data_IF_441952672709
#
_entry.id   IF_441952672709
#
_cell.length_a   1.000
_cell.length_b   1.000
_cell.length_c   1.000
_cell.angle_alpha   90.00
_cell.angle_beta   90.00
_cell.angle_gamma   90.00
#
_symmetry.space_group_name_H-M   'P 1'
#
loop_
_entity.id
_entity.type
_entity.pdbx_description
1 polymer ?
#
# COMPACT_ATOMS: atom_id res chain seq x y z
N UNK A 1 5.11 -20.23 -22.25
CA UNK A 1 3.93 -19.20 -22.08
C UNK A 1 3.62 -18.03 -23.60
N UNK A 2 2.22 -17.86 -23.78
CA UNK A 2 1.80 -17.33 -24.51
C UNK A 2 2.20 -15.54 -24.87
N UNK A 3 3.37 -15.25 -25.82
CA UNK A 3 3.71 -13.77 -25.93
C UNK A 3 2.28 -13.16 -25.94
N UNK A 4 1.71 -13.23 -26.34
CA UNK A 4 0.23 -12.24 -26.48
C UNK A 4 -0.57 -12.40 -25.27
N UNK A 5 -0.48 -13.13 -24.76
CA UNK A 5 -0.58 -13.08 -23.01
C UNK A 5 -0.24 -12.27 -21.98
N UNK A 6 1.31 -11.68 -22.24
CA UNK A 6 1.90 -10.97 -21.96
C UNK A 6 1.75 -9.46 -22.27
N UNK A 7 1.71 -9.37 -23.63
CA UNK A 7 1.50 -8.23 -24.22
C UNK A 7 0.36 -7.44 -23.84
N UNK A 8 -0.49 -8.37 -23.78
CA UNK A 8 -2.02 -7.88 -23.09
C UNK A 8 -1.91 -7.74 -21.84
N UNK A 9 -1.37 -8.41 -21.29
CA UNK A 9 -1.21 -7.85 -19.49
C UNK A 9 -0.50 -6.55 -18.97
N UNK A 10 0.38 -6.62 -19.91
CA UNK A 10 1.05 -5.02 -19.46
C UNK A 10 0.26 -3.90 -20.20
N UNK A 11 -0.22 -4.24 -21.56
CA UNK A 11 -1.13 -2.98 -21.99
C UNK A 11 -2.52 -2.90 -21.02
N UNK A 12 -3.21 -3.76 -20.66
CA UNK A 12 -4.46 -3.30 -19.63
C UNK A 12 -3.91 -2.81 -18.45
N UNK A 13 -2.59 -3.73 -17.93
CA UNK A 13 -1.98 -2.60 -16.13
C UNK A 13 -1.69 -1.16 -16.68
N UNK A 14 -1.48 -1.03 -18.02
CA UNK A 14 -0.67 0.48 -18.54
C UNK A 14 -2.02 1.20 -18.68
N UNK A 15 -3.19 0.79 -19.04
CA UNK A 15 -4.44 1.73 -19.62
C UNK A 15 -5.03 2.01 -18.20
N UNK A 16 -5.42 1.08 -17.29
CA UNK A 16 -5.60 0.79 -15.67
C UNK A 16 -5.10 1.60 -15.09
N UNK A 17 -3.38 1.56 -15.10
CA UNK A 17 -2.40 2.95 -14.53
C UNK A 17 -2.85 4.12 -15.14
N UNK A 18 -3.18 4.27 -16.20
CA UNK A 18 -3.98 5.48 -16.60
C UNK A 18 -5.41 6.16 -16.40
N UNK A 19 -5.90 5.30 -16.53
CA UNK A 19 -7.56 5.65 -15.93
C UNK A 19 -7.49 6.03 -14.17
N UNK A 20 -6.54 5.17 -13.65
CA UNK A 20 -6.62 6.17 -12.07
C UNK A 20 -5.77 7.12 -12.04
N UNK A 21 -4.84 7.60 -13.27
CA UNK A 21 -3.69 8.52 -12.86
C UNK A 21 -5.30 9.95 -13.53
N UNK A 22 -5.94 9.63 -14.48
CA UNK A 22 -6.67 10.73 -14.90
C UNK A 22 -8.01 10.73 -13.81
N UNK A 23 -8.49 9.89 -13.09
CA UNK A 23 -9.59 9.96 -11.23
C UNK A 23 -9.32 10.14 -11.07
N UNK A 24 -8.00 10.66 -10.35
CA UNK A 24 -7.13 10.99 -9.72
C UNK A 24 -6.81 12.55 -10.10
N UNK A 25 -6.59 12.81 -11.16
CA UNK A 25 -6.64 14.16 -11.76
C UNK A 25 -7.77 14.77 -11.92
N UNK A 26 -8.86 14.16 -12.48
CA UNK A 26 -10.10 14.64 -12.59
C UNK A 26 -11.03 14.82 -11.43
N UNK A 27 -10.72 13.67 -10.22
CA UNK A 27 -11.28 13.99 -8.65
C UNK A 27 -10.83 15.16 -8.04
N UNK A 28 -9.60 16.00 -8.36
CA UNK A 28 -9.12 17.19 -7.87
C UNK A 28 -9.68 18.27 -8.46
N UNK A 29 -10.09 18.22 -9.81
CA UNK A 29 -11.40 19.56 -10.25
C UNK A 29 -12.49 19.79 -9.95
N UNK A 30 -12.86 19.38 -9.44
CA UNK A 30 -14.14 19.36 -9.05
C UNK A 30 -14.46 19.06 -7.77
N UNK A 31 -14.30 20.23 -6.86
CA UNK A 31 -14.12 20.95 -5.64
C UNK A 31 -15.65 20.55 -5.06
N UNK A 32 -15.26 19.21 -4.24
CA UNK A 32 -16.16 19.35 -2.80
C UNK A 32 -15.73 18.08 -2.07
N UNK A 33 -15.09 19.03 -0.88
CA UNK A 33 -14.50 18.49 0.07
C UNK A 33 -13.48 17.05 0.01
N UNK A 34 -12.51 17.07 -0.58
CA UNK A 34 -11.15 16.41 -1.07
C UNK A 34 -10.40 16.62 -0.09
N UNK A 35 -10.28 15.20 0.50
CA UNK A 35 -9.18 15.58 1.94
C UNK A 35 -7.95 14.54 1.22
N UNK A 36 -6.66 15.31 1.22
CA UNK A 36 -5.42 14.48 1.24
C UNK A 36 -5.07 13.94 2.32
N UNK A 37 -4.24 12.59 2.26
CA UNK A 37 -3.95 12.41 3.85
C UNK A 37 -2.54 11.46 3.63
N UNK A 38 -1.75 11.57 4.40
CA UNK A 38 -0.28 10.95 4.83
C UNK A 38 -0.63 9.75 5.61
N UNK A 39 -0.25 8.60 5.28
CA UNK A 39 -0.32 7.60 6.01
C UNK A 39 1.38 6.35 6.37
N UNK A 40 1.47 6.46 7.40
CA UNK A 40 2.66 5.69 7.83
C UNK A 40 2.14 4.30 8.31
N UNK A 41 2.61 3.24 7.83
CA UNK A 41 2.18 2.11 8.29
C UNK A 41 3.69 0.79 8.81
N UNK A 42 3.09 0.03 9.96
CA UNK A 42 3.73 -0.57 10.31
C UNK A 42 3.35 -2.25 9.74
N UNK A 43 3.67 -2.84 9.19
CA UNK A 43 3.50 -4.26 8.82
C UNK A 43 4.80 -5.27 9.82
N UNK A 44 4.13 -6.84 9.56
CA UNK A 44 5.21 -7.61 10.24
C UNK A 44 6.26 -7.81 9.61
N UNK A 45 6.44 -7.65 8.34
CA UNK A 45 7.39 -7.81 7.62
C UNK A 45 7.96 -6.28 7.23
N UNK A 46 8.03 -5.51 7.78
CA UNK A 46 8.66 -4.16 7.63
C UNK A 46 7.44 -2.85 7.65
N UNK A 47 7.98 -2.36 7.21
CA UNK A 47 7.10 -0.17 6.93
C UNK A 47 6.77 0.09 5.38
N UNK A 48 5.59 1.02 5.45
CA UNK A 48 5.31 1.60 4.58
C UNK A 48 4.83 2.88 4.94
N UNK A 49 5.09 3.72 3.71
CA UNK A 49 4.11 5.40 4.20
C UNK A 49 2.98 5.17 2.48
N UNK A 50 2.76 6.34 2.35
CA UNK A 50 1.16 5.98 1.84
C UNK A 50 0.68 7.55 1.23
N UNK A 51 0.05 7.86 0.19
CA UNK A 51 -0.60 9.09 -0.07
C UNK A 51 -2.63 8.48 -0.90
N UNK A 52 -3.15 9.15 0.04
CA UNK A 52 -4.61 8.79 0.03
C UNK A 52 -5.40 10.01 -0.51
N UNK A 53 -6.12 10.12 -1.73
CA UNK A 53 -7.12 11.17 -1.61
C UNK A 53 -8.24 10.40 -1.54
N UNK A 54 -9.08 11.23 -1.28
CA UNK A 54 -10.08 11.16 -0.47
C UNK A 54 -11.41 11.39 -0.44
N UNK A 55 -12.90 11.35 -1.14
CA UNK A 55 -14.04 12.23 -1.15
C UNK A 55 -15.39 11.20 -0.55
N UNK A 56 -15.90 12.28 0.07
CA UNK A 56 -17.12 11.48 0.54
C UNK A 56 -18.06 11.29 -0.58
N UNK A 57 -18.73 10.30 -0.36
CA UNK A 57 -20.30 10.08 -1.67
C UNK A 57 -21.27 10.40 -0.62
N UNK A 58 -21.34 10.52 0.21
CA UNK A 58 -22.24 10.25 1.46
C UNK A 58 -21.32 10.54 2.89
N UNK A 59 -22.29 11.33 3.88
CA UNK A 59 -21.75 11.56 5.15
C UNK A 59 -21.06 10.44 5.80
N UNK A 60 -21.90 9.18 5.93
CA UNK A 60 -21.00 7.62 6.28
C UNK A 60 -20.31 7.42 5.26
N UNK A 61 -19.93 7.12 4.08
CA UNK A 61 -19.41 6.65 2.72
C UNK A 61 -18.42 7.62 2.56
N UNK A 62 -16.63 7.55 2.41
CA UNK A 62 -16.19 7.68 1.27
C UNK A 62 -15.28 6.87 0.44
N UNK A 63 -15.05 7.59 -0.70
CA UNK A 63 -14.20 6.55 -2.14
C UNK A 63 -12.81 7.39 -1.75
N UNK A 64 -11.62 6.68 -2.14
CA UNK A 64 -10.36 7.20 -2.66
C UNK A 64 -9.96 6.13 -3.30
N UNK A 65 -8.46 6.87 -3.48
CA UNK A 65 -7.17 6.30 -4.36
C UNK A 65 -6.47 6.20 -3.57
N UNK A 66 -5.69 5.57 -2.97
CA UNK A 66 -4.49 4.89 -1.73
C UNK A 66 -3.39 4.35 -2.93
N UNK A 67 -2.07 5.05 -2.64
CA UNK A 67 -0.98 4.83 -3.54
C UNK A 67 0.36 4.90 -2.08
N UNK A 68 0.16 3.20 -2.15
CA UNK A 68 1.55 2.76 -0.92
C UNK A 68 2.73 2.53 -1.61
N UNK A 69 3.91 2.18 -0.76
CA UNK A 69 4.66 1.91 -0.36
C UNK A 69 5.13 1.24 0.59
N UNK A 70 5.54 0.20 0.37
CA UNK A 70 5.94 -1.17 1.18
C UNK A 70 7.34 -1.08 1.18
N UNK A 71 8.25 -1.11 2.12
CA UNK A 71 9.66 -1.65 2.58
C UNK A 71 9.75 -2.92 2.67
N UNK A 72 9.46 -4.51 2.49
CA UNK A 72 9.47 -5.32 3.05
C UNK A 72 10.66 -6.29 2.97
N UNK A 73 10.99 -7.00 3.95
CA UNK A 73 11.86 -7.65 4.23
C UNK A 73 11.99 -9.16 4.04
N UNK A 74 12.35 -10.22 3.30
CA UNK A 74 11.92 -11.45 3.68
C UNK A 74 12.71 -11.82 4.97
N UNK A 75 12.72 -13.09 5.38
CA UNK A 75 12.76 -13.94 6.31
C UNK A 75 14.31 -14.12 6.60
N UNK A 76 14.90 -13.83 7.65
CA UNK A 76 16.43 -13.73 7.67
C UNK A 76 16.60 -15.23 8.39
N UNK A 77 17.41 -16.22 7.71
CA UNK A 77 18.03 -17.70 8.34
C UNK A 77 19.41 -17.55 9.00
N UNK A 78 19.51 -17.90 10.06
CA UNK A 78 21.02 -17.81 10.23
C UNK A 78 21.69 -19.47 9.92
N UNK A 79 22.15 -19.24 8.91
CA UNK A 79 22.67 -20.66 8.43
C UNK A 79 24.33 -21.52 8.96
N UNK A 80 24.44 -21.77 9.54
CA UNK A 80 25.65 -22.65 10.47
C UNK A 80 26.51 -22.97 9.11
N UNK A 81 27.80 -22.24 9.07
CA UNK A 81 29.35 -22.27 8.24
C UNK A 81 30.02 -22.78 8.72
N UNK A 82 30.14 -24.72 8.71
CA UNK A 82 31.00 -25.34 9.24
C UNK A 82 32.40 -25.18 8.80
N UNK A 83 32.81 -24.37 7.84
CA UNK A 83 34.58 -23.82 7.16
C UNK A 83 34.82 -22.60 8.38
N UNK A 84 33.81 -21.82 8.53
CA UNK A 84 34.13 -20.64 9.58
C UNK A 84 33.74 -20.62 10.75
N UNK A 85 33.21 -21.55 11.10
CA UNK A 85 32.81 -21.84 12.49
C UNK A 85 31.84 -21.06 13.12
N UNK A 86 30.94 -20.09 12.30
CA UNK A 86 29.98 -19.33 12.46
C UNK A 86 28.97 -19.18 11.99
N UNK A 87 27.92 -18.48 12.37
CA UNK A 87 26.40 -18.31 11.71
C UNK A 87 26.46 -17.03 10.83
N UNK A 88 26.18 -17.55 9.47
CA UNK A 88 25.66 -16.41 8.43
C UNK A 88 24.63 -16.36 8.33
N UNK A 89 23.83 -15.07 8.24
CA UNK A 89 22.72 -14.44 8.40
C UNK A 89 22.58 -14.66 6.68
N UNK A 90 21.19 -15.41 5.65
CA UNK A 90 21.48 -15.32 4.50
C UNK A 90 19.86 -15.67 4.63
N UNK A 91 19.61 -14.56 3.36
CA UNK A 91 18.00 -13.99 3.50
C UNK A 91 17.47 -12.66 3.42
N UNK A 92 18.78 -12.29 4.19
CA UNK A 92 18.15 -10.61 3.78
C UNK A 92 17.96 -9.93 2.56
N UNK A 93 17.06 -10.24 2.36
CA UNK A 93 16.74 -9.27 0.86
C UNK A 93 14.60 -8.14 0.53
N UNK A 94 15.23 -7.41 0.11
CA UNK A 94 14.24 -6.38 0.16
C UNK A 94 13.32 -6.06 -0.92
N UNK A 95 12.50 -6.59 -0.77
CA UNK A 95 10.96 -6.33 -2.07
C UNK A 95 10.27 -4.92 -1.58
N UNK A 96 10.18 -4.27 -2.55
CA UNK A 96 9.85 -3.03 -2.81
C UNK A 96 8.19 -3.47 -3.23
N UNK A 97 7.38 -3.61 -2.55
CA UNK A 97 5.41 -3.12 -3.23
C UNK A 97 5.28 -1.70 -2.88
N UNK A 98 4.33 -1.76 -4.21
CA UNK A 98 4.03 -0.21 -4.77
C UNK A 98 2.49 -1.06 -4.86
N UNK A 99 1.37 -0.96 -4.08
CA UNK A 99 -0.20 -1.06 -4.31
C UNK A 99 -0.62 0.64 -4.42
N UNK A 100 -1.49 0.15 -5.15
CA UNK A 100 -2.48 1.25 -6.10
C UNK A 100 -3.57 1.09 -5.65
N UNK A 101 -4.24 1.18 -4.84
CA UNK A 101 -6.19 0.62 -4.33
C UNK A 101 -6.72 1.96 -4.27
N UNK A 102 -7.96 1.68 -5.20
CA UNK A 102 -9.51 1.89 -4.75
C UNK A 102 -9.65 1.32 -3.03
N UNK A 103 -10.07 2.21 -2.81
CA UNK A 103 -10.21 2.59 -1.47
C UNK A 103 -11.74 2.98 -1.08
N UNK A 104 -12.28 2.31 -0.13
CA UNK A 104 -13.49 2.44 0.67
C UNK A 104 -13.79 2.40 1.84
N UNK A 105 -13.96 3.87 3.00
CA UNK A 105 -14.02 4.19 4.16
C UNK A 105 -15.82 4.32 4.73
N UNK A 106 -16.21 3.44 5.28
CA UNK A 106 -17.39 3.65 6.01
C UNK A 106 -17.76 3.97 7.57
N UNK A 107 -18.18 4.75 7.43
CA UNK A 107 -18.22 5.47 9.26
C UNK A 107 -19.44 5.29 9.90
N UNK A 108 -19.68 3.89 10.27
CA UNK A 108 -20.93 3.60 10.90
C UNK A 108 -21.47 4.61 12.14
N UNK A 109 -21.04 5.35 12.75
CA UNK A 109 -21.46 6.58 13.93
C UNK A 109 -21.04 7.70 13.18
N UNK A 110 -20.96 8.30 12.44
CA UNK A 110 -20.87 9.89 12.03
C UNK A 110 -21.92 10.60 12.54
N UNK A 111 -21.66 11.58 12.93
CA UNK A 111 -22.60 11.98 13.73
C UNK A 111 -23.55 11.99 15.00
N UNK A 112 -22.99 10.98 15.50
CA UNK A 112 -23.73 9.69 16.62
C UNK A 112 -23.32 9.67 17.71
N UNK A 113 -21.92 10.38 17.76
CA UNK A 113 -20.54 10.16 18.76
C UNK A 113 -20.14 11.61 18.57
N UNK A 114 -19.61 11.77 19.89
CA UNK A 114 -18.55 12.97 19.93
C UNK A 114 -17.90 13.50 18.58
N UNK A 115 -17.82 14.81 18.29
CA UNK A 115 -17.54 15.05 17.26
C UNK A 115 -16.08 14.81 17.03
N UNK A 116 -15.03 14.76 17.66
CA UNK A 116 -13.63 14.77 17.82
C UNK A 116 -13.53 13.39 17.34
N UNK A 117 -14.77 11.78 17.35
CA UNK A 117 -14.24 10.83 17.73
C UNK A 117 -15.00 9.87 16.41
N UNK A 118 -14.39 9.44 15.13
CA UNK A 118 -15.24 8.95 14.41
C UNK A 118 -14.12 7.41 14.17
N UNK A 119 -14.80 6.67 14.29
CA UNK A 119 -14.64 5.26 14.02
C UNK A 119 -15.33 4.67 12.54
N UNK A 120 -14.26 4.35 11.64
CA UNK A 120 -14.59 4.04 10.57
C UNK A 120 -13.89 2.52 10.27
N UNK A 121 -14.66 1.64 9.28
CA UNK A 121 -13.92 0.70 8.05
C UNK A 121 -13.75 0.33 6.82
N UNK A 122 -12.47 0.03 7.01
CA UNK A 122 -11.43 0.34 5.64
C UNK A 122 -11.76 -0.90 5.00
N UNK A 123 -11.83 -0.87 3.67
CA UNK A 123 -11.59 -1.56 2.41
C UNK A 123 -10.97 -1.30 1.09
N UNK A 124 -10.38 -2.17 0.64
CA UNK A 124 -8.88 -1.33 -0.47
C UNK A 124 -8.83 -2.50 -1.27
N UNK A 125 -8.82 -2.47 -2.64
CA UNK A 125 -8.62 -3.09 -3.42
C UNK A 125 -7.83 -2.50 -4.91
N UNK A 126 -6.93 -3.70 -5.66
CA UNK A 126 -5.77 -2.68 -6.62
C UNK A 126 -5.12 -3.41 -6.65
N UNK A 127 -4.29 -3.09 -8.12
CA UNK A 127 -3.07 -3.43 -8.88
C UNK A 127 -2.01 -3.59 -7.58
N UNK A 128 -1.41 -4.13 -7.62
CA UNK A 128 0.42 -3.99 -6.43
C UNK A 128 1.63 -4.71 -7.73
N UNK A 129 2.37 -3.26 -7.74
CA UNK A 129 3.49 -3.46 -8.64
C UNK A 129 4.73 -4.12 -7.51
N UNK A 130 5.42 -5.53 -7.96
CA UNK A 130 6.42 -5.65 -6.46
C UNK A 130 7.72 -5.20 -7.87
N UNK A 131 8.60 -5.43 -6.94
CA UNK A 131 10.29 -5.11 -7.53
C UNK A 131 10.95 -5.90 -6.64
N UNK A 132 11.64 -6.31 -7.40
CA UNK A 132 13.11 -7.26 -6.77
C UNK A 132 14.23 -6.56 -7.43
N UNK A 133 15.17 -5.89 -6.64
CA UNK A 133 16.48 -5.31 -6.50
C UNK A 133 17.55 -6.53 -6.85
N UNK A 134 18.09 -6.72 -7.34
CA UNK A 134 19.64 -7.52 -7.28
C UNK A 134 20.34 -6.51 -6.29
N UNK A 135 20.26 -7.43 -5.21
CA UNK A 135 21.01 -6.77 -4.07
C UNK A 135 23.09 -6.82 -4.24
N UNK A 136 23.22 -7.81 -5.38
CA UNK A 136 24.66 -8.08 -5.39
C UNK A 136 25.22 -6.55 -5.82
N UNK A 137 24.14 -5.81 -6.62
CA UNK A 137 24.63 -4.50 -7.72
C UNK A 137 24.98 -3.71 -6.80
N UNK A 138 25.98 -2.98 -6.45
CA UNK A 138 26.39 -2.11 -5.51
C UNK A 138 25.60 -0.51 -6.06
N UNK A 139 25.42 -0.45 -7.36
CA UNK A 139 24.58 1.16 -7.94
C UNK A 139 23.23 0.65 -7.73
N UNK A 140 23.11 1.99 -7.38
CA UNK A 140 21.18 1.98 -7.17
C UNK A 140 20.84 1.77 -8.45
N UNK A 141 20.97 2.92 -9.32
CA UNK A 141 20.57 3.18 -10.70
C UNK A 141 20.71 1.46 -11.83
N UNK A 142 21.59 0.89 -11.55
CA UNK A 142 21.67 -0.28 -12.31
C UNK A 142 20.73 -1.44 -11.22
N UNK A 143 20.62 -1.76 -9.86
CA UNK A 143 20.16 -2.15 -9.13
C UNK A 143 18.36 -2.27 -10.09
N UNK A 144 18.03 -0.98 -9.70
CA UNK A 144 16.52 -0.55 -10.67
C UNK A 144 16.36 -0.58 -12.05
N UNK A 145 17.52 -0.83 -12.94
CA UNK A 145 17.60 -0.63 -14.24
C UNK A 145 16.87 -3.03 -14.58
N UNK A 146 17.91 -3.56 -13.78
CA UNK A 146 17.75 -4.94 -13.77
C UNK A 146 16.80 -5.37 -12.77
N UNK A 147 16.01 -4.58 -12.35
CA UNK A 147 14.79 -5.53 -11.22
C UNK A 147 13.93 -6.30 -11.83
N UNK A 148 13.70 -7.31 -11.17
CA UNK A 148 12.35 -8.09 -11.90
C UNK A 148 10.91 -7.32 -11.20
N UNK A 149 10.35 -6.95 -11.95
CA UNK A 149 9.34 -6.83 -12.01
C UNK A 149 7.84 -7.46 -12.44
N UNK A 150 6.89 -7.87 -11.38
CA UNK A 150 5.55 -8.27 -11.53
C UNK A 150 4.67 -7.72 -11.01
N UNK A 151 3.28 -7.31 -11.43
CA UNK A 151 1.83 -7.29 -11.32
C UNK A 151 1.18 -8.19 -10.75
N UNK A 152 0.49 -8.49 -9.50
CA UNK A 152 -0.51 -8.68 -8.80
C UNK A 152 -1.71 -8.16 -7.99
N UNK A 153 -3.42 -8.75 -8.11
CA UNK A 153 -3.93 -7.68 -7.38
C UNK A 153 -3.50 -8.17 -5.72
N UNK A 154 -3.87 -7.12 -5.10
CA UNK A 154 -3.94 -6.98 -3.84
C UNK A 154 -4.85 -6.00 -3.28
N UNK A 155 -5.13 -6.36 -1.75
CA UNK A 155 -6.17 -5.90 -1.13
C UNK A 155 -5.83 -5.47 0.45
N UNK A 156 -6.86 -4.53 0.46
CA UNK A 156 -6.76 -4.56 2.43
C UNK A 156 -8.43 -4.51 3.32
N UNK A 157 -8.12 -4.66 4.37
CA UNK A 157 -9.26 -4.72 5.17
C UNK A 157 -8.98 -4.43 6.92
N UNK A 158 -9.51 -2.90 6.88
CA UNK A 158 -9.16 -2.55 8.18
C UNK A 158 -10.21 -1.58 8.62
N UNK A 159 -10.13 -1.27 9.98
CA UNK A 159 -10.85 -0.70 10.97
C UNK A 159 -9.74 0.66 11.45
N UNK A 160 -10.40 1.94 11.62
CA UNK A 160 -9.38 3.06 12.24
C UNK A 160 -10.29 4.41 13.08
N UNK A 161 -9.88 4.91 13.39
CA UNK A 161 -10.66 6.05 14.20
C UNK A 161 -9.63 7.29 13.73
N UNK A 162 -10.53 8.26 13.79
CA UNK A 162 -10.36 9.64 13.41
C UNK A 162 -10.41 10.25 14.41
N UNK A 163 -9.34 11.21 15.02
CA UNK A 163 -9.41 12.02 16.00
C UNK A 163 -9.48 13.35 15.13
N UNK A 164 -10.34 14.28 15.54
CA UNK A 164 -10.55 15.71 15.04
C UNK A 164 -9.83 16.57 15.59
N UNK A 165 -8.46 16.61 15.59
CA UNK A 165 -7.37 17.80 16.30
C UNK A 165 -7.85 19.27 16.08
N UNK A 166 -8.47 19.49 15.12
CA UNK A 166 -8.96 20.93 14.52
C UNK A 166 -9.31 21.49 13.20
N UNK A 167 -10.16 21.82 12.81
CA UNK A 167 -11.45 22.38 11.53
C UNK A 167 -10.33 22.05 10.72
N UNK A 168 -8.98 21.63 10.39
CA UNK A 168 -8.68 21.45 8.89
C UNK A 168 -7.65 20.50 9.31
N UNK A 169 -7.34 19.85 10.35
CA UNK A 169 -6.60 18.73 10.77
C UNK A 169 -6.95 17.28 11.46
N UNK A 170 -6.97 16.30 11.08
CA UNK A 170 -7.28 15.03 11.66
C UNK A 170 -6.04 14.34 11.79
N UNK A 171 -6.40 13.30 13.11
CA UNK A 171 -4.73 12.42 13.21
C UNK A 171 -5.64 11.07 12.97
N UNK A 172 -5.61 9.94 12.17
CA UNK A 172 -6.42 8.39 12.61
C UNK A 172 -5.49 8.00 12.75
N UNK A 173 -5.51 6.81 13.29
CA UNK A 173 -4.88 5.48 13.96
C UNK A 173 -5.99 4.08 13.83
N UNK A 174 -5.25 3.64 13.02
CA UNK A 174 -6.05 1.85 12.76
C UNK A 174 -4.91 1.05 12.50
N UNK A 175 -5.83 -0.40 12.50
CA UNK A 175 -5.41 -1.78 11.85
C UNK A 175 -5.84 -2.11 11.11
N UNK A 176 -5.42 -3.26 10.74
CA UNK A 176 -6.11 -4.19 9.07
C UNK A 176 -5.11 -5.21 8.81
N UNK A 177 -5.73 -5.63 7.93
CA UNK A 177 -4.98 -7.36 7.68
C UNK A 177 -4.45 -6.44 5.61
N UNK A 178 -3.27 -6.56 5.58
CA UNK A 178 -2.77 -6.54 3.79
C UNK A 178 -2.87 -7.80 3.02
N UNK A 179 -3.19 -8.23 2.08
CA UNK A 179 -3.63 -9.14 1.23
C UNK A 179 -2.23 -8.82 -0.30
N UNK A 180 -1.31 -9.20 0.27
CA UNK A 180 0.12 -8.73 -0.98
C UNK A 180 0.93 -10.42 -1.37
N UNK A 181 -0.43 -10.63 -1.89
CA UNK A 181 0.44 -12.11 -2.95
C UNK A 181 0.79 -12.19 -4.11
N UNK A 182 1.83 -12.34 -4.52
CA UNK A 182 2.57 -12.41 -5.75
C UNK A 182 1.95 -13.80 -6.38
N UNK A 183 2.00 -13.57 -7.88
CA UNK A 183 2.14 -14.77 -8.73
C UNK A 183 2.94 -16.10 -9.03
N UNK A 184 4.58 -15.25 -8.86
CA UNK A 184 5.48 -16.12 -8.96
C UNK A 184 6.48 -15.89 -7.41
N UNK A 185 6.55 -16.57 -7.06
CA UNK A 185 7.50 -16.70 -5.63
C UNK A 185 8.42 -15.64 -5.82
N UNK A 186 8.49 -14.76 -4.98
CA UNK A 186 9.78 -13.86 -5.00
C UNK A 186 10.44 -14.32 -3.48
N UNK A 187 12.04 -14.59 -3.45
CA UNK A 187 12.70 -15.55 -2.45
C UNK A 187 11.99 -16.32 -1.62
N UNK A 188 11.28 -17.42 -2.95
CA UNK A 188 10.25 -18.69 -2.39
C UNK A 188 9.16 -18.25 -1.33
N UNK A 189 9.19 -16.70 -1.35
CA UNK A 189 7.44 -16.58 -0.97
C UNK A 189 6.62 -15.88 -1.85
N UNK A 190 5.43 -16.57 -1.53
CA UNK A 190 4.26 -16.11 -2.35
C UNK A 190 3.21 -14.89 -2.00
N UNK A 191 3.31 -15.34 -0.43
CA UNK A 191 2.75 -14.11 0.56
C UNK A 191 3.10 -13.00 1.49
N UNK A 192 3.51 -12.03 1.44
CA UNK A 192 4.09 -10.68 1.73
C UNK A 192 3.23 -10.30 2.70
N UNK A 193 1.48 -10.63 2.60
CA UNK A 193 0.60 -9.95 3.57
C UNK A 193 0.65 -10.17 5.03
N UNK A 194 -0.22 -9.73 5.63
CA UNK A 194 -0.06 -9.65 6.93
C UNK A 194 -0.71 -8.61 7.60
N UNK A 195 -1.09 -8.33 9.37
CA UNK A 195 -1.11 -7.52 9.70
C UNK A 195 -0.22 -6.16 9.93
N UNK A 196 -0.98 -5.06 9.43
CA UNK A 196 -0.67 -3.71 9.78
C UNK A 196 -1.27 -2.98 10.79
N UNK A 197 -0.59 -1.81 11.43
CA UNK A 197 -0.83 -0.47 12.08
C UNK A 197 -0.63 0.13 11.09
N UNK A 198 -1.15 1.40 11.30
CA UNK A 198 -0.89 2.46 10.30
C UNK A 198 -1.87 4.15 10.94
N UNK A 199 -0.28 5.40 10.72
CA UNK A 199 -0.63 6.58 11.48
C UNK A 199 -1.12 6.98 10.28
N UNK A 200 -2.38 8.11 10.55
CA UNK A 200 -2.55 8.54 9.13
C UNK A 200 -2.70 10.17 9.48
N UNK A 201 -2.68 11.00 8.79
CA UNK A 201 -2.65 12.29 9.09
C UNK A 201 -3.33 12.60 7.69
N UNK A 202 -4.71 13.81 8.07
CA UNK A 202 -5.69 14.27 7.26
C UNK A 202 -5.48 15.27 6.89
N UNK A 203 -5.41 16.07 5.83
CA UNK A 203 -5.25 17.63 5.29
C UNK A 203 -6.36 17.60 4.74
N UNK A 204 -7.36 18.46 5.54
CA UNK A 204 -8.56 19.03 5.18
C UNK A 204 -8.22 19.80 3.95
N UNK A 205 -8.65 20.44 2.91
CA UNK A 205 -8.12 21.77 2.60
C UNK A 205 -10.17 22.55 2.37
N UNK A 206 -9.97 23.64 3.50
CA UNK A 206 -11.30 24.69 3.40
C UNK A 206 -11.52 25.27 1.99
#
# INVERSE_FOLDING_TARGET
MNRYKYILSIFLVKAGIKLIIIMMISSSLYSQENSHNLNFMFTNNGYGFGYESEKFLKENLSIGADLRFYDIRSDEYPVYDPFVNQYKIIGEKNITMLPLYLRLNYYPFQGKIANNFEPYLLFALGPMLSIDGDENIRSFSKRWSNAETQISPGGSIGIGINFNTSTSNTLAFGLGYDYLKVEEPIHDKKDYGGAFLYLKYKINRE
#
